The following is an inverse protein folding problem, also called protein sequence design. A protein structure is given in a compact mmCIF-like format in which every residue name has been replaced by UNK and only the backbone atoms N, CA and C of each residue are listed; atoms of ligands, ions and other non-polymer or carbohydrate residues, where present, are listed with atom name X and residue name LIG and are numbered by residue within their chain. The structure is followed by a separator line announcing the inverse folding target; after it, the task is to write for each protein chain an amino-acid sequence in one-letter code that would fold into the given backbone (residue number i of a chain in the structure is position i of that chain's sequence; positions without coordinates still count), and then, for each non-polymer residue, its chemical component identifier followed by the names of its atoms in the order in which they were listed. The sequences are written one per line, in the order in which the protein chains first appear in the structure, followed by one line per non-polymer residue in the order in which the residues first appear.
data_IF_195988519011
#
_entry.id   IF_195988519011
#
_cell.length_a   1.000
_cell.length_b   1.000
_cell.length_c   1.000
_cell.angle_alpha   90.00
_cell.angle_beta   90.00
_cell.angle_gamma   90.00
#
_symmetry.space_group_name_H-M   'P 1'
#
loop_
_entity.id
_entity.type
_entity.pdbx_description
1 polymer ?
#
# COMPACT_ATOMS: atom_id res chain seq x y z
N UNK A 1 17.44 -15.46 15.42
CA UNK A 1 18.48 -14.96 14.51
C UNK A 1 18.46 -13.58 14.60
N UNK A 2 19.49 -12.46 14.66
CA UNK A 2 19.58 -11.16 14.85
C UNK A 2 18.92 -10.87 13.21
N UNK A 3 18.25 -9.91 13.02
CA UNK A 3 17.94 -9.26 11.89
C UNK A 3 19.07 -8.53 11.51
N UNK A 4 19.93 -7.77 10.35
CA UNK A 4 20.72 -7.15 10.20
C UNK A 4 20.23 -5.90 9.25
N UNK A 5 20.45 -4.46 9.36
CA UNK A 5 20.15 -3.12 8.21
C UNK A 5 21.95 -2.52 7.92
N UNK A 6 22.41 -3.01 6.49
CA UNK A 6 23.14 -2.43 6.04
C UNK A 6 22.85 -1.56 5.37
N UNK A 7 23.94 -1.15 4.66
CA UNK A 7 24.11 0.33 4.35
C UNK A 7 23.62 0.09 2.54
N UNK A 8 23.66 -1.27 2.79
CA UNK A 8 22.61 -1.37 1.07
C UNK A 8 21.52 -1.81 1.11
N UNK A 9 21.15 -2.07 2.14
CA UNK A 9 19.56 -1.68 2.39
C UNK A 9 18.74 -0.21 2.10
N UNK A 10 19.64 0.82 3.34
CA UNK A 10 19.20 2.19 3.06
C UNK A 10 19.48 3.00 1.79
N UNK A 11 20.19 2.07 0.92
CA UNK A 11 20.65 2.32 -0.51
C UNK A 11 19.48 2.23 -1.50
N UNK A 12 19.02 1.11 -1.43
CA UNK A 12 17.51 0.83 -1.91
C UNK A 12 16.21 1.63 -1.30
N UNK A 13 16.63 1.81 0.05
CA UNK A 13 15.32 2.68 0.44
C UNK A 13 15.02 3.77 -0.20
N UNK A 14 16.41 4.48 -0.23
CA UNK A 14 16.52 5.97 -0.54
C UNK A 14 15.94 5.77 -2.36
N UNK A 15 16.90 4.93 -3.24
CA UNK A 15 16.57 4.81 -4.64
C UNK A 15 14.52 4.49 -4.88
N UNK A 16 14.55 3.58 -3.59
CA UNK A 16 12.50 3.47 -3.75
C UNK A 16 11.70 4.51 -3.33
N UNK A 17 12.49 5.89 -3.03
CA UNK A 17 12.24 6.85 -2.47
C UNK A 17 11.73 6.90 -1.25
N UNK A 18 12.15 5.78 -0.29
CA UNK A 18 11.74 6.05 0.97
C UNK A 18 12.14 6.56 2.07
N UNK A 19 11.50 6.98 3.03
CA UNK A 19 11.76 8.19 3.98
C UNK A 19 11.99 7.50 5.69
N UNK A 20 11.87 6.26 5.75
CA UNK A 20 11.69 5.55 7.23
C UNK A 20 11.86 4.19 7.15
N UNK A 21 12.97 3.42 7.69
CA UNK A 21 12.90 2.06 7.98
C UNK A 21 12.67 1.98 9.27
N UNK A 22 11.48 0.45 9.13
CA UNK A 22 11.02 0.25 10.37
C UNK A 22 12.08 -1.11 11.07
N UNK A 23 12.12 -0.99 12.54
CA UNK A 23 13.45 -1.47 13.06
C UNK A 23 12.70 -2.06 14.40
N UNK A 24 13.23 -3.60 14.73
CA UNK A 24 12.44 -3.91 15.43
C UNK A 24 13.42 -4.35 16.29
N UNK A 25 13.13 -3.72 17.23
CA UNK A 25 14.08 -2.81 18.31
C UNK A 25 15.41 -4.48 19.29
N UNK A 26 14.26 -5.54 19.07
CA UNK A 26 14.50 -6.33 20.30
C UNK A 26 15.82 -7.31 19.32
N UNK A 27 15.98 -7.27 18.23
CA UNK A 27 16.40 -8.49 17.23
C UNK A 27 17.43 -8.04 16.39
N UNK A 28 17.36 -6.39 15.93
CA UNK A 28 17.89 -5.78 14.77
C UNK A 28 18.95 -4.83 15.39
N UNK A 29 19.99 -5.01 14.14
CA UNK A 29 21.49 -4.61 14.66
C UNK A 29 21.61 -3.79 13.29
N UNK A 30 21.86 -2.53 13.40
CA UNK A 30 22.04 -1.23 12.15
C UNK A 30 23.51 -1.00 12.40
N UNK A 31 24.24 -1.55 11.44
CA UNK A 31 25.72 -0.81 10.83
C UNK A 31 25.63 0.48 11.10
N UNK A 32 27.19 0.84 11.20
CA UNK A 32 27.52 2.59 11.30
C UNK A 32 27.18 3.33 9.93
N UNK A 33 27.55 2.21 9.16
CA UNK A 33 27.39 2.36 7.91
C UNK A 33 25.80 2.95 7.09
N UNK A 34 24.98 1.94 7.49
CA UNK A 34 23.94 2.36 7.44
C UNK A 34 23.25 3.82 7.77
N UNK A 35 23.87 4.20 9.01
CA UNK A 35 23.03 5.52 10.00
C UNK A 35 23.62 6.20 9.44
N UNK A 36 25.00 6.45 8.82
CA UNK A 36 25.70 7.57 8.19
C UNK A 36 24.84 7.74 6.78
N UNK A 37 24.67 7.00 5.97
CA UNK A 37 23.97 6.66 4.54
C UNK A 37 22.24 6.83 4.75
N UNK A 38 21.37 6.84 6.06
CA UNK A 38 20.21 7.02 6.52
C UNK A 38 20.20 8.49 6.54
N UNK A 39 21.32 9.38 7.53
CA UNK A 39 21.24 10.78 7.91
C UNK A 39 21.56 11.57 6.28
N UNK A 40 22.29 11.00 5.86
CA UNK A 40 22.43 11.45 4.43
C UNK A 40 21.58 11.36 3.34
N UNK A 41 20.55 10.75 3.30
CA UNK A 41 19.25 10.36 2.50
C UNK A 41 18.03 10.65 3.09
N UNK A 42 18.50 11.54 4.30
CA UNK A 42 17.02 11.86 5.19
C UNK A 42 16.12 10.69 5.58
N UNK A 43 16.95 9.28 5.60
CA UNK A 43 15.97 8.42 6.05
C UNK A 43 15.75 8.16 7.25
N UNK A 44 14.99 7.82 8.37
CA UNK A 44 14.56 7.93 9.63
C UNK A 44 14.54 6.49 10.18
N UNK A 45 15.04 5.95 11.15
CA UNK A 45 14.99 4.75 11.87
C UNK A 45 13.72 4.69 12.97
N UNK A 46 12.44 3.94 12.45
CA UNK A 46 11.60 4.21 13.48
C UNK A 46 11.43 2.71 14.50
N UNK A 47 12.04 2.49 15.59
CA UNK A 47 11.83 1.08 16.33
C UNK A 47 10.34 0.82 16.85
N UNK A 48 10.40 -0.51 16.81
CA UNK A 48 8.39 -0.31 17.05
C UNK A 48 9.39 -1.86 18.49
N UNK A 49 9.22 -1.30 19.74
CA UNK A 49 9.18 -2.10 20.46
C UNK A 49 7.67 -2.85 20.75
N UNK A 50 7.82 -4.28 21.48
CA UNK A 50 6.70 -5.03 21.99
C UNK A 50 6.10 -4.70 23.32
N UNK A 51 5.35 -4.16 23.87
CA UNK A 51 4.61 -4.24 25.10
C UNK A 51 3.77 -3.61 25.76
N UNK A 52 2.50 -3.81 25.89
CA UNK A 52 1.55 -3.45 26.87
C UNK A 52 0.51 -2.41 26.76
N UNK A 53 -0.95 -3.09 26.44
CA UNK A 53 -2.17 -2.13 26.89
C UNK A 53 -1.99 -1.43 27.77
N UNK A 54 -1.69 0.09 27.89
CA UNK A 54 -2.36 0.38 29.30
C UNK A 54 -2.62 2.05 28.78
N UNK A 55 -3.79 2.44 29.77
CA UNK A 55 -4.35 3.74 28.80
C UNK A 55 -3.43 5.06 28.88
N UNK A 56 -3.52 5.83 28.46
CA UNK A 56 -4.09 7.41 29.15
C UNK A 56 -3.39 8.08 27.80
N UNK A 57 -4.51 9.35 27.26
CA UNK A 57 -4.66 10.49 26.85
C UNK A 57 -3.97 10.49 25.57
N UNK A 58 -4.84 10.74 24.58
CA UNK A 58 -4.87 11.88 23.29
C UNK A 58 -3.95 12.94 23.15
N UNK A 59 -3.08 12.81 21.93
CA UNK A 59 -2.89 14.09 21.13
C UNK A 59 -3.27 13.76 20.26
N UNK A 60 -4.18 14.52 19.38
CA UNK A 60 -5.38 14.82 18.29
C UNK A 60 -4.35 15.33 16.92
N UNK A 61 -5.14 14.85 15.78
CA UNK A 61 -5.03 14.85 14.10
C UNK A 61 -3.33 15.86 14.15
N UNK A 62 -2.22 15.28 13.37
CA UNK A 62 -1.30 15.68 13.06
C UNK A 62 -1.50 16.54 11.40
N UNK A 63 -2.59 17.16 11.58
CA UNK A 63 -3.31 17.30 10.10
C UNK A 63 -2.88 19.08 9.92
N UNK A 64 -2.73 19.70 11.11
CA UNK A 64 -2.56 20.91 11.43
C UNK A 64 -0.72 21.51 10.49
N UNK A 65 0.60 20.69 10.88
CA UNK A 65 1.72 20.91 10.98
C UNK A 65 1.98 20.84 9.14
N UNK A 66 1.02 19.95 8.24
CA UNK A 66 1.08 19.36 7.01
C UNK A 66 0.84 21.14 5.77
N UNK A 67 -0.74 21.39 6.23
CA UNK A 67 -1.10 22.80 5.65
C UNK A 67 0.04 23.82 5.26
N UNK A 68 0.39 24.38 6.28
CA UNK A 68 1.80 25.39 6.16
C UNK A 68 2.26 24.93 4.84
N UNK A 69 3.18 23.95 4.73
CA UNK A 69 4.32 23.28 4.07
C UNK A 69 3.43 22.69 2.44
N UNK A 70 2.32 22.67 2.26
CA UNK A 70 1.77 22.69 0.71
C UNK A 70 1.70 24.05 0.67
N UNK A 71 1.17 24.85 1.81
CA UNK A 71 0.40 26.52 0.92
C UNK A 71 1.67 26.92 1.39
N UNK A 72 2.88 27.12 1.42
CA UNK A 72 4.09 27.72 1.19
C UNK A 72 4.96 27.27 -0.60
N UNK A 73 4.78 25.38 -1.13
CA UNK A 73 4.80 24.89 -1.97
C UNK A 73 4.31 25.45 -2.82
N UNK A 74 2.66 25.62 -2.87
CA UNK A 74 1.94 25.80 -3.90
C UNK A 74 2.25 27.40 -4.29
N UNK A 75 2.31 28.32 -3.43
CA UNK A 75 2.50 29.84 -3.34
C UNK A 75 4.01 30.01 -3.93
N UNK A 76 4.95 29.05 -4.04
CA UNK A 76 6.18 29.30 -4.74
C UNK A 76 6.13 28.88 -5.91
N UNK A 77 5.16 28.12 -6.16
CA UNK A 77 4.76 27.63 -8.25
C UNK A 77 3.96 28.00 -8.38
N UNK A 78 2.49 29.05 -7.98
CA UNK A 78 1.75 29.99 -8.72
C UNK A 78 2.63 31.22 -8.73
N UNK A 79 3.43 31.35 -8.42
CA UNK A 79 4.22 33.11 -8.66
C UNK A 79 3.55 34.24 -7.81
N UNK A 80 3.30 35.64 -7.87
CA UNK A 80 2.69 36.53 -7.87
C UNK A 80 1.36 36.72 -8.09
N UNK A 81 0.46 35.23 -7.20
CA UNK A 81 -1.27 35.57 -6.91
C UNK A 81 -1.49 36.54 -6.69
N UNK A 82 -2.78 36.86 -7.34
CA UNK A 82 -4.00 37.69 -6.32
C UNK A 82 -4.77 37.44 -5.03
N UNK A 83 -4.23 36.16 -4.58
CA UNK A 83 -4.56 35.34 -3.19
C UNK A 83 -3.83 35.36 -2.50
N UNK A 84 -4.52 35.79 -1.36
CA UNK A 84 -3.62 35.87 0.04
C UNK A 84 -3.31 34.34 0.21
N UNK A 85 -2.27 34.41 1.19
CA UNK A 85 -2.13 32.90 2.00
C UNK A 85 -3.43 32.00 2.92
N UNK A 86 -3.89 33.04 3.89
CA UNK A 86 -5.06 33.09 4.37
C UNK A 86 -6.17 32.03 3.62
N UNK A 87 -6.22 32.64 1.44
CA UNK A 87 -7.30 32.05 1.17
C UNK A 87 -6.82 30.44 0.09
N UNK A 88 -5.64 30.49 0.39
CA UNK A 88 -5.25 29.39 -0.45
C UNK A 88 -5.25 28.17 1.00
N UNK A 89 -4.75 28.67 2.27
CA UNK A 89 -5.32 27.84 3.37
C UNK A 89 -6.37 27.60 3.09
N UNK A 90 -7.91 28.30 3.02
CA UNK A 90 -9.21 28.11 3.19
C UNK A 90 -8.97 27.12 1.89
N UNK A 91 -8.87 26.94 0.84
CA UNK A 91 -8.99 26.41 -0.07
C UNK A 91 -8.51 25.15 -0.31
N UNK A 92 -7.59 24.99 0.70
CA UNK A 92 -6.77 23.52 0.63
C UNK A 92 -7.32 22.72 1.70
N UNK A 93 -7.81 23.52 2.70
CA UNK A 93 -8.69 22.66 3.76
C UNK A 93 -10.01 22.34 3.47
N UNK A 94 -10.60 23.33 2.52
CA UNK A 94 -11.94 22.90 1.94
C UNK A 94 -11.60 21.47 1.15
N UNK A 95 -10.80 21.50 0.30
CA UNK A 95 -10.09 20.20 -0.39
C UNK A 95 -10.05 18.84 0.21
N UNK A 96 -9.28 19.08 1.42
CA UNK A 96 -8.62 17.89 1.90
C UNK A 96 -10.12 17.27 2.93
N UNK A 97 -11.09 18.30 3.75
CA UNK A 97 -12.19 18.34 4.16
C UNK A 97 -13.21 17.52 3.37
N UNK A 98 -13.30 17.65 2.06
CA UNK A 98 -14.15 17.47 0.88
C UNK A 98 -13.49 15.99 0.62
N UNK A 99 -12.72 15.56 0.18
CA UNK A 99 -11.55 14.22 0.31
C UNK A 99 -12.12 13.61 0.98
N UNK A 100 -11.85 13.81 2.38
CA UNK A 100 -12.29 13.18 3.97
C UNK A 100 -13.58 12.84 4.08
N UNK A 101 -14.31 13.96 3.67
CA UNK A 101 -16.30 13.55 3.85
C UNK A 101 -16.19 12.19 2.78
N UNK A 102 -15.67 12.60 1.56
CA UNK A 102 -15.38 11.22 0.26
C UNK A 102 -15.05 9.85 0.67
N UNK A 103 -14.33 10.35 1.29
CA UNK A 103 -13.56 8.86 1.98
C UNK A 103 -13.89 8.23 3.00
N UNK A 104 -14.85 8.92 4.30
CA UNK A 104 -15.71 8.57 5.27
C UNK A 104 -17.56 8.27 4.47
N UNK A 105 -18.15 8.77 3.73
CA UNK A 105 -19.37 8.30 2.69
C UNK A 105 -19.33 7.57 1.86
N UNK A 106 -17.97 6.70 1.43
CA UNK A 106 -18.57 5.85 0.43
C UNK A 106 -18.69 4.05 1.15
N UNK A 107 -19.47 3.38 0.60
CA UNK A 107 -19.66 2.07 0.85
C UNK A 107 -17.98 1.42 0.59
N UNK A 108 -17.36 1.51 1.41
CA UNK A 108 -16.14 0.82 1.69
C UNK A 108 -16.04 -0.74 1.03
N UNK A 109 -17.19 -1.24 1.10
CA UNK A 109 -17.41 -2.48 0.40
C UNK A 109 -16.87 -3.76 1.44
N UNK A 110 -16.54 -3.44 2.53
CA UNK A 110 -16.34 -4.18 4.07
C UNK A 110 -16.41 -3.35 4.78
N UNK A 111 -17.05 -4.68 6.14
CA UNK A 111 -16.67 -4.46 7.44
C UNK A 111 -15.09 -4.29 7.97
N UNK A 112 -14.88 -3.17 8.86
CA UNK A 112 -13.51 -3.15 9.41
C UNK A 112 -13.42 -2.23 10.60
N UNK A 113 -12.40 -3.01 11.58
CA UNK A 113 -11.76 -2.03 12.56
C UNK A 113 -10.73 -1.71 12.53
N UNK A 114 -10.44 -0.63 13.47
CA UNK A 114 -9.02 0.49 13.06
C UNK A 114 -9.31 0.69 14.33
N UNK A 115 -7.80 0.46 15.11
CA UNK A 115 -7.41 1.27 16.79
C UNK A 115 -6.73 2.27 16.33
N UNK A 116 -6.16 3.22 16.80
CA UNK A 116 -5.95 4.43 16.59
C UNK A 116 -4.20 4.30 16.63
N UNK A 117 -4.04 3.27 17.08
CA UNK A 117 -1.96 3.27 16.51
C UNK A 117 -2.02 2.62 15.28
N UNK A 118 -3.40 2.50 14.19
CA UNK A 118 -3.04 2.26 12.80
C UNK A 118 -3.10 0.58 12.55
N UNK A 119 -3.21 -0.32 13.65
CA UNK A 119 -3.97 -1.74 13.39
C UNK A 119 -5.19 -1.46 12.88
N UNK A 120 -5.61 -2.43 12.01
CA UNK A 120 -6.59 -2.83 10.71
C UNK A 120 -6.85 -3.90 10.53
N UNK A 121 -8.23 -4.12 10.81
CA UNK A 121 -8.70 -5.76 11.25
C UNK A 121 -10.40 -5.73 9.87
N UNK A 122 -9.64 -6.26 8.52
CA UNK A 122 -11.06 -6.23 7.59
C UNK A 122 -11.50 -7.99 8.31
N UNK A 123 -13.16 -7.96 7.65
CA UNK A 123 -14.12 -9.13 8.12
C UNK A 123 -13.81 -9.72 6.44
N UNK A 124 -13.32 -10.72 6.24
CA UNK A 124 -12.83 -10.66 4.73
C UNK A 124 -14.42 -11.66 4.39
N UNK A 125 -15.47 -12.04 5.05
CA UNK A 125 -16.76 -12.28 4.92
C UNK A 125 -17.80 -11.68 4.52
N UNK A 126 -17.24 -10.00 4.89
CA UNK A 126 -18.03 -8.67 4.22
C UNK A 126 -17.51 -8.14 3.01
N UNK A 127 -16.50 -8.72 2.39
CA UNK A 127 -15.89 -8.04 1.43
C UNK A 127 -16.92 -8.35 0.24
N UNK A 128 -17.08 -7.01 -0.48
CA UNK A 128 -17.99 -6.66 -1.94
C UNK A 128 -17.37 -6.19 -2.84
N UNK A 129 -16.53 -7.41 -3.53
CA UNK A 129 -15.25 -7.03 -4.99
C UNK A 129 -16.02 -5.76 -5.85
N UNK A 130 -15.74 -5.55 -6.36
CA UNK A 130 -15.76 -4.36 -7.53
C UNK A 130 -15.24 -4.90 -8.98
N UNK A 131 -15.97 -4.40 -9.77
CA UNK A 131 -15.05 -4.57 -11.27
C UNK A 131 -13.68 -3.78 -11.47
N UNK A 132 -12.76 -4.34 -11.96
CA UNK A 132 -11.55 -4.09 -12.14
C UNK A 132 -11.30 -3.93 -13.46
N UNK A 133 -11.66 -2.24 -13.84
CA UNK A 133 -11.54 -2.02 -15.33
C UNK A 133 -10.21 -2.38 -16.26
N UNK A 134 -9.52 -1.77 -15.37
CA UNK A 134 -7.63 -2.15 -16.29
C UNK A 134 -7.57 -3.67 -16.66
N UNK A 135 -8.27 -4.41 -16.42
CA UNK A 135 -8.23 -6.01 -16.85
C UNK A 135 -8.86 -5.79 -18.49
N UNK A 136 -9.57 -4.56 -18.60
CA UNK A 136 -10.36 -4.36 -19.43
C UNK A 136 -11.77 -4.32 -19.49
N UNK A 137 -12.31 -3.99 -20.69
CA UNK A 137 -13.94 -3.34 -21.07
C UNK A 137 -14.98 -5.25 -21.43
N UNK A 138 -14.00 -6.02 -21.97
CA UNK A 138 -14.45 -7.49 -21.97
C UNK A 138 -14.11 -8.53 -20.67
N UNK A 139 -13.99 -7.65 -19.70
CA UNK A 139 -13.21 -8.74 -18.81
C UNK A 139 -14.06 -8.23 -17.57
N UNK A 140 -14.68 -9.34 -16.67
CA UNK A 140 -14.93 -9.74 -15.19
C UNK A 140 -14.38 -9.93 -14.14
N UNK A 141 -13.46 -9.47 -14.17
CA UNK A 141 -12.25 -9.51 -13.26
C UNK A 141 -12.68 -8.66 -12.25
N UNK A 142 -12.71 -8.93 -11.02
CA UNK A 142 -13.48 -8.56 -9.52
C UNK A 142 -12.10 -8.47 -8.60
N UNK A 143 -12.46 -7.11 -7.66
CA UNK A 143 -10.92 -6.63 -7.08
C UNK A 143 -11.57 -5.82 -6.01
N UNK A 144 -10.96 -5.78 -5.41
CA UNK A 144 -10.76 -4.77 -3.88
C UNK A 144 -9.70 -4.50 -3.12
N UNK A 145 -9.02 -3.30 -3.08
CA UNK A 145 -7.69 -3.03 -2.20
C UNK A 145 -8.70 -2.76 -0.19
N UNK A 146 -7.81 -3.50 0.39
CA UNK A 146 -8.97 -3.27 1.69
C UNK A 146 -7.17 -2.89 2.81
N UNK A 147 -6.30 -2.73 1.97
CA UNK A 147 -4.81 -2.48 2.84
C UNK A 147 -4.37 -1.23 1.91
N UNK A 148 -4.35 -0.34 2.00
CA UNK A 148 -3.89 0.84 1.15
C UNK A 148 -2.01 1.86 1.73
N UNK A 149 -1.85 2.79 1.05
CA UNK A 149 -0.99 3.49 1.50
C UNK A 149 -1.82 4.35 2.44
N UNK A 150 -3.12 4.71 2.46
CA UNK A 150 -3.97 5.01 3.23
C UNK A 150 -3.72 4.73 4.38
N UNK A 151 -3.46 3.55 4.77
CA UNK A 151 -3.50 2.95 6.34
C UNK A 151 -1.90 3.45 6.52
N UNK A 152 -1.32 4.11 5.99
CA UNK A 152 0.29 3.74 6.26
C UNK A 152 1.29 2.86 6.32
N UNK A 153 0.53 1.76 5.41
CA UNK A 153 1.08 0.73 5.13
C UNK A 153 2.37 0.61 3.89
N UNK A 154 3.58 0.21 4.12
CA UNK A 154 3.97 0.53 2.60
C UNK A 154 3.99 -0.56 1.80
N UNK A 155 2.80 -1.64 2.36
CA UNK A 155 2.14 -2.76 1.62
C UNK A 155 1.12 -2.24 0.66
N UNK A 156 0.32 -2.67 0.09
CA UNK A 156 -1.25 -2.69 -0.43
C UNK A 156 -1.49 -4.74 -0.24
N UNK A 157 -2.79 -4.54 0.30
CA UNK A 157 -3.28 -6.32 0.22
C UNK A 157 -4.66 -6.07 -0.28
N UNK A 158 -5.04 -6.30 -0.90
CA UNK A 158 -6.32 -6.96 -1.49
C UNK A 158 -7.32 -8.40 -1.90
N UNK A 159 -8.04 -8.13 -2.67
CA UNK A 159 -8.81 -9.60 -2.86
C UNK A 159 -8.99 -9.29 -4.55
N UNK A 160 -9.11 -10.66 -5.00
CA UNK A 160 -8.88 -10.57 -6.79
C UNK A 160 -9.47 -11.76 -7.09
N UNK A 161 -11.27 -11.69 -7.85
CA UNK A 161 -11.73 -12.73 -8.16
C UNK A 161 -11.88 -12.94 -9.78
N UNK A 162 -11.74 -14.15 -10.49
CA UNK A 162 -12.33 -14.15 -12.13
C UNK A 162 -12.30 -15.26 -12.37
N UNK A 163 -12.96 -15.64 -13.69
CA UNK A 163 -13.22 -16.79 -14.17
C UNK A 163 -12.43 -17.29 -15.59
N UNK A 164 -12.30 -18.19 -15.94
CA UNK A 164 -11.65 -18.45 -17.21
C UNK A 164 -11.72 -18.18 -17.75
N UNK A 165 -13.01 -17.52 -18.68
CA UNK A 165 -12.84 -16.63 -19.60
C UNK A 165 -12.48 -14.93 -19.51
N UNK A 166 -12.07 -14.95 -18.23
CA UNK A 166 -12.16 -13.33 -18.01
C UNK A 166 -10.15 -13.26 -17.75
N UNK A 167 -9.69 -14.59 -17.92
CA UNK A 167 -8.08 -14.48 -17.71
C UNK A 167 -7.72 -13.31 -18.60
N UNK A 168 -6.46 -12.62 -18.18
CA UNK A 168 -6.05 -11.16 -18.73
C UNK A 168 -4.35 -11.30 -18.66
N UNK A 169 -4.05 -10.69 -19.74
CA UNK A 169 -2.55 -10.65 -19.26
C UNK A 169 -1.64 -9.32 -18.45
N UNK A 170 -0.65 -9.05 -17.77
CA UNK A 170 -0.45 -8.28 -16.94
C UNK A 170 0.82 -8.00 -16.86
N UNK A 171 1.78 -6.62 -16.94
CA UNK A 171 2.83 -6.34 -16.40
C UNK A 171 2.98 -5.73 -15.08
N UNK A 172 3.61 -6.40 -13.96
CA UNK A 172 3.76 -6.00 -12.49
C UNK A 172 4.99 -5.49 -12.49
N UNK A 173 4.75 -4.04 -11.91
CA UNK A 173 5.51 -2.93 -12.24
C UNK A 173 5.99 -2.99 -10.63
N UNK A 174 5.99 -3.82 -9.60
CA UNK A 174 5.91 -3.79 -8.48
C UNK A 174 6.01 -5.89 -8.05
N UNK A 175 6.54 -6.11 -7.20
CA UNK A 175 6.51 -7.56 -6.43
C UNK A 175 4.91 -7.85 -5.89
N UNK A 176 4.74 -8.83 -6.01
CA UNK A 176 3.25 -8.95 -5.55
C UNK A 176 3.15 -10.78 -5.04
N UNK A 177 2.71 -10.79 -3.40
CA UNK A 177 2.38 -12.29 -2.97
C UNK A 177 1.05 -13.12 -3.09
N UNK A 178 0.98 -13.81 -3.66
CA UNK A 178 -0.80 -14.24 -3.63
C UNK A 178 -0.63 -15.49 -3.27
N UNK A 179 -1.90 -15.48 -1.87
CA UNK A 179 -2.67 -16.80 -1.57
C UNK A 179 -3.93 -17.04 -2.14
N UNK A 180 -3.64 -18.19 -2.75
CA UNK A 180 -5.38 -18.96 -2.99
C UNK A 180 -6.11 -19.08 -2.14
N UNK A 181 -7.08 -18.63 -2.27
CA UNK A 181 -8.18 -18.46 -1.03
C UNK A 181 -9.71 -19.67 -1.20
N UNK A 182 -9.73 -19.59 -2.51
CA UNK A 182 -10.57 -20.70 -3.35
C UNK A 182 -10.33 -20.61 -4.76
N UNK A 183 -10.50 -21.90 -5.44
CA UNK A 183 -10.30 -22.40 -6.73
C UNK A 183 -8.79 -22.50 -7.46
N UNK A 184 -8.27 -22.63 -8.50
CA UNK A 184 -7.08 -22.58 -9.16
C UNK A 184 -6.47 -21.25 -9.78
N UNK A 185 -5.44 -20.93 -9.54
CA UNK A 185 -4.73 -19.85 -10.03
C UNK A 185 -3.97 -20.24 -11.44
N UNK A 186 -3.75 -19.92 -12.26
CA UNK A 186 -2.98 -20.28 -13.25
C UNK A 186 -1.98 -18.78 -13.57
N UNK A 187 -0.49 -18.84 -13.67
CA UNK A 187 0.47 -17.90 -13.75
C UNK A 187 0.83 -18.31 -14.80
N UNK A 188 1.04 -17.52 -16.20
CA UNK A 188 1.94 -17.94 -17.57
C UNK A 188 2.80 -16.74 -17.83
N UNK A 189 3.65 -17.24 -17.66
CA UNK A 189 5.20 -16.59 -18.10
C UNK A 189 6.20 -17.45 -18.73
N UNK A 190 6.63 -16.55 -19.98
CA UNK A 190 7.79 -17.18 -20.62
C UNK A 190 7.14 -18.21 -21.17
N UNK A 191 5.54 -18.70 -21.36
CA UNK A 191 5.00 -19.42 -22.57
C UNK A 191 5.22 -20.39 -21.33
N UNK A 192 5.53 -21.20 -20.48
CA UNK A 192 4.93 -22.01 -19.18
C UNK A 192 3.96 -21.32 -18.21
N UNK A 193 2.87 -22.16 -17.75
CA UNK A 193 2.53 -22.40 -16.96
C UNK A 193 2.06 -22.76 -15.41
N UNK A 194 2.23 -22.13 -14.48
CA UNK A 194 1.94 -22.21 -13.16
C UNK A 194 1.10 -22.53 -12.59
N UNK A 195 0.63 -23.66 -12.28
CA UNK A 195 -1.17 -23.67 -11.32
C UNK A 195 -0.76 -24.00 -9.64
N UNK A 196 -1.49 -23.48 -8.91
CA UNK A 196 -1.79 -23.60 -7.67
C UNK A 196 -3.31 -23.49 -7.20
N UNK A 197 -3.31 -24.29 -5.93
CA UNK A 197 -4.86 -24.39 -5.47
C UNK A 197 -4.96 -23.81 -4.32
N UNK A 198 -6.88 -24.17 -3.57
CA UNK A 198 -6.30 -23.47 -1.88
C UNK A 198 -5.60 -23.54 -1.32
N UNK A 199 -4.96 -22.10 -0.28
CA UNK A 199 -4.30 -22.77 0.38
C UNK A 199 -2.53 -22.96 -0.18
N UNK A 200 -1.98 -22.47 -1.47
CA UNK A 200 -0.64 -22.32 -2.24
C UNK A 200 -0.66 -20.76 -2.12
N UNK A 201 0.74 -20.96 -2.83
CA UNK A 201 1.01 -19.23 -2.17
C UNK A 201 1.90 -18.82 -3.70
N UNK A 202 1.91 -18.14 -4.01
CA UNK A 202 3.29 -17.61 -5.72
C UNK A 202 3.66 -16.32 -4.75
N UNK A 203 5.03 -16.13 -5.67
CA UNK A 203 5.86 -14.76 -5.40
C UNK A 203 5.68 -14.36 -7.36
N UNK A 204 5.33 -13.32 -7.75
CA UNK A 204 5.54 -12.95 -9.03
C UNK A 204 6.41 -11.72 -8.43
N UNK A 205 7.73 -11.65 -9.08
CA UNK A 205 8.57 -10.62 -9.21
C UNK A 205 7.90 -9.42 -9.82
N UNK A 206 8.98 -8.38 -9.31
CA UNK A 206 8.81 -7.05 -9.90
C UNK A 206 9.33 -7.50 -11.64
N UNK A 207 8.70 -6.67 -12.43
CA UNK A 207 8.99 -6.85 -14.03
C UNK A 207 8.42 -8.35 -14.81
N UNK A 208 7.63 -8.77 -14.20
CA UNK A 208 7.04 -10.26 -14.93
C UNK A 208 6.22 -9.59 -15.90
N UNK A 209 5.89 -10.18 -17.03
CA UNK A 209 5.26 -9.75 -17.89
C UNK A 209 4.20 -11.44 -17.51
N UNK A 210 3.45 -11.37 -17.55
CA UNK A 210 2.13 -12.99 -16.85
C UNK A 210 0.97 -12.62 -17.87
N UNK A 211 0.23 -14.17 -17.80
CA UNK A 211 -1.17 -13.88 -17.73
C UNK A 211 -2.00 -14.57 -16.74
N UNK A 212 -2.62 -13.46 -15.89
CA UNK A 212 -3.50 -13.99 -14.81
C UNK A 212 -4.19 -15.05 -15.45
N UNK A 213 -4.42 -16.33 -14.93
CA UNK A 213 -5.36 -17.34 -15.72
C UNK A 213 -6.10 -18.19 -14.38
N UNK A 214 -6.89 -19.11 -14.42
CA UNK A 214 -7.62 -20.06 -14.45
C UNK A 214 -8.25 -21.19 -14.88
N UNK A 215 -8.28 -22.48 -14.44
CA UNK A 215 -8.90 -23.22 -15.90
C UNK A 215 -10.85 -22.78 -15.52
N UNK A 216 -11.06 -22.77 -14.42
CA UNK A 216 -12.41 -22.68 -14.14
C UNK A 216 -12.61 -21.22 -12.91
N UNK A 217 -12.17 -20.79 -11.63
CA UNK A 217 -12.67 -19.74 -11.02
C UNK A 217 -11.30 -19.73 -10.00
N UNK A 218 -10.98 -18.78 -9.50
CA UNK A 218 -9.93 -17.98 -8.29
C UNK A 218 -10.53 -17.44 -7.87
N UNK A 219 -10.29 -16.76 -6.81
CA UNK A 219 -10.43 -15.88 -5.80
C UNK A 219 -8.79 -15.99 -4.83
N UNK A 220 -8.17 -14.70 -4.92
CA UNK A 220 -6.88 -14.61 -4.38
C UNK A 220 -6.95 -13.71 -3.24
N UNK A 221 -6.08 -13.67 -2.25
CA UNK A 221 -5.96 -12.40 -1.72
C UNK A 221 -4.32 -11.99 -2.13
N UNK A 222 -3.94 -10.64 -2.81
CA UNK A 222 -2.74 -10.07 -3.42
C UNK A 222 -2.21 -9.23 -2.28
N UNK A 223 -0.97 -9.56 -1.71
CA UNK A 223 0.26 -8.43 -1.45
C UNK A 223 1.03 -7.67 -2.10
N UNK A 224 1.10 -6.37 -2.35
CA UNK A 224 2.07 -5.71 -3.36
C UNK A 224 2.96 -5.20 -2.22
N UNK A 225 4.15 -4.84 -3.11
CA UNK A 225 4.68 -3.56 -3.05
C UNK A 225 5.47 -3.02 -3.89
N UNK A 226 5.67 -1.70 -3.94
CA UNK A 226 5.27 -0.78 -2.97
C UNK A 226 3.56 -0.68 -3.15
N UNK A 227 2.87 -0.12 -1.77
CA UNK A 227 1.56 0.15 -1.74
C UNK A 227 0.73 0.92 -3.07
N UNK A 228 1.36 1.26 -3.33
CA UNK A 228 1.13 2.45 -4.95
C UNK A 228 1.28 1.82 -5.94
N UNK A 229 0.99 0.47 -6.38
CA UNK A 229 1.23 -0.37 -7.26
C UNK A 229 0.45 0.39 -8.47
N UNK A 230 -0.72 1.13 -8.09
CA UNK A 230 -1.58 1.20 -9.30
C UNK A 230 -1.16 2.84 -9.79
N UNK A 231 -0.22 3.32 -8.88
CA UNK A 231 -0.17 4.66 -9.15
C UNK A 231 0.61 5.20 -10.71
#
# INVERSE_FOLDING_TARGET
MKKLISANIVKECHNDGLKIIYVDDKNTIITSEARDLAQKYDIKFNFCSPVSASRVDNPGNTSEGLIPVVVDKIISQLGNSEYSKDEITAIVCKYLEKENKTACNADAGYISGKASNGLKVIKGNSIKLKRFEDAGKNKNVNLLDVITYQDGSPMSAGIMSWKKEDSFPWELTYDEVDYVIEGELEITIDGQVFSGKQGDIFYIPKGSKIIFGTPSYTKIMYVTYPANWSA
#
